data_IF_382409006525
#
_entry.id   IF_382409006525
#
_cell.length_a   1.000
_cell.length_b   1.000
_cell.length_c   1.000
_cell.angle_alpha   90.00
_cell.angle_beta   90.00
_cell.angle_gamma   90.00
#
_symmetry.space_group_name_H-M   'P 1'
#
loop_
_entity.id
_entity.type
_entity.pdbx_description
1 polymer ?
#
# COMPACT_ATOMS: atom_id res chain seq x y z
N UNK A 1 -53.03 -8.82 40.64
CA UNK A 1 -52.45 -10.13 40.04
C UNK A 1 -53.20 -10.35 39.00
N UNK A 2 -52.70 -10.10 37.63
CA UNK A 2 -51.20 -9.67 37.53
C UNK A 2 -51.15 -8.80 35.92
N UNK A 3 -50.61 -7.49 36.05
CA UNK A 3 -49.95 -6.88 35.01
C UNK A 3 -49.28 -7.57 34.24
N UNK A 4 -49.42 -7.32 32.86
CA UNK A 4 -47.92 -7.61 31.88
C UNK A 4 -48.42 -7.28 30.28
N UNK A 5 -48.59 -5.56 30.48
CA UNK A 5 -48.64 -4.89 29.42
C UNK A 5 -47.21 -5.11 28.96
N UNK A 6 -47.27 -4.84 27.59
CA UNK A 6 -45.81 -4.94 26.90
C UNK A 6 -45.62 -3.50 26.24
N UNK A 7 -44.98 -2.74 27.21
CA UNK A 7 -45.03 -1.09 26.85
C UNK A 7 -43.56 -1.22 25.54
N UNK A 8 -44.38 -0.98 24.44
CA UNK A 8 -43.09 -0.47 23.57
C UNK A 8 -43.56 1.66 23.66
N UNK A 9 -42.19 1.78 22.64
CA UNK A 9 -41.96 3.09 23.35
C UNK A 9 -41.61 4.13 24.22
N UNK A 10 -40.30 4.72 25.02
CA UNK A 10 -40.31 5.98 24.71
C UNK A 10 -38.69 5.90 24.78
N UNK A 11 -37.87 6.04 23.98
CA UNK A 11 -36.16 6.22 24.37
C UNK A 11 -36.18 7.89 23.49
N UNK A 12 -36.65 9.02 24.50
CA UNK A 12 -36.39 10.40 24.46
C UNK A 12 -34.67 10.56 25.20
N UNK A 13 -33.80 10.77 24.47
CA UNK A 13 -33.27 11.91 24.59
C UNK A 13 -31.86 12.09 25.89
N UNK A 14 -30.91 11.66 25.89
CA UNK A 14 -30.17 12.23 26.75
C UNK A 14 -29.44 12.74 25.36
N UNK A 15 -29.03 13.94 26.00
CA UNK A 15 -28.83 15.23 25.26
C UNK A 15 -27.31 15.63 25.99
N UNK A 16 -26.08 15.04 26.41
CA UNK A 16 -25.15 15.30 27.23
C UNK A 16 -24.19 14.61 26.51
N UNK A 17 -23.63 14.27 25.45
CA UNK A 17 -22.08 13.88 24.88
C UNK A 17 -22.29 13.94 22.99
N UNK A 18 -22.38 15.39 22.31
CA UNK A 18 -21.96 15.30 20.87
C UNK A 18 -20.58 15.80 21.25
N UNK A 19 -19.69 14.66 21.64
CA UNK A 19 -18.24 15.14 21.33
C UNK A 19 -18.11 15.12 19.92
N UNK A 20 -18.78 16.20 18.94
CA UNK A 20 -18.28 16.15 17.73
C UNK A 20 -16.67 16.55 18.20
N UNK A 21 -16.09 14.85 18.25
CA UNK A 21 -14.76 15.05 17.62
C UNK A 21 -13.88 15.08 16.23
N UNK A 22 -13.66 16.21 16.16
CA UNK A 22 -12.82 17.23 15.15
C UNK A 22 -11.72 15.86 15.15
N UNK A 23 -11.28 15.44 13.85
CA UNK A 23 -10.25 14.40 13.63
C UNK A 23 -9.29 14.93 13.72
N UNK A 24 -8.77 16.47 14.01
CA UNK A 24 -7.62 17.07 13.96
C UNK A 24 -7.17 17.13 15.67
N UNK A 25 -7.35 16.63 16.65
CA UNK A 25 -7.04 16.39 17.55
C UNK A 25 -6.43 14.88 19.14
N UNK A 26 -5.90 14.40 18.34
CA UNK A 26 -4.98 13.22 18.33
C UNK A 26 -3.68 13.49 17.99
N UNK A 27 -2.82 14.53 17.86
CA UNK A 27 -1.60 14.67 17.06
C UNK A 27 -0.87 15.44 18.27
N UNK A 28 -0.55 14.52 19.30
CA UNK A 28 0.71 14.84 20.77
C UNK A 28 1.28 13.59 20.61
N UNK A 29 2.05 13.23 19.97
CA UNK A 29 3.41 13.14 20.47
C UNK A 29 3.95 13.40 19.41
N UNK A 30 4.93 13.57 18.75
CA UNK A 30 6.75 13.62 18.30
C UNK A 30 6.22 11.99 17.54
N UNK A 31 5.63 11.52 17.07
CA UNK A 31 5.95 10.41 15.95
C UNK A 31 6.67 10.86 14.87
N UNK A 32 7.95 10.66 14.46
CA UNK A 32 8.08 10.54 13.43
C UNK A 32 7.24 10.24 11.70
N UNK A 33 7.17 11.50 11.10
CA UNK A 33 6.03 11.40 9.99
C UNK A 33 6.39 10.37 8.78
N UNK A 34 7.98 9.85 8.71
CA UNK A 34 8.63 8.43 8.50
C UNK A 34 8.00 7.22 8.96
N UNK A 35 7.77 7.37 10.65
CA UNK A 35 7.07 5.97 11.29
C UNK A 35 6.04 5.70 11.13
N UNK A 36 5.02 6.65 11.27
CA UNK A 36 3.95 6.99 10.48
C UNK A 36 3.34 6.33 9.02
N UNK A 37 4.03 6.55 8.18
CA UNK A 37 3.76 6.17 6.77
C UNK A 37 4.45 4.66 6.61
N UNK A 38 5.50 4.50 7.65
CA UNK A 38 6.15 3.21 7.17
C UNK A 38 5.25 2.30 7.89
N UNK A 39 4.01 2.36 9.36
CA UNK A 39 3.47 1.52 9.91
C UNK A 39 1.85 1.89 9.23
N UNK A 40 1.62 2.76 8.50
CA UNK A 40 0.64 2.73 7.34
C UNK A 40 0.92 1.45 6.43
N UNK A 41 2.18 1.13 5.88
CA UNK A 41 2.11 0.65 4.71
C UNK A 41 2.51 -0.86 5.22
N UNK A 42 2.81 -1.11 6.13
CA UNK A 42 2.52 -2.70 7.11
C UNK A 42 1.03 -2.88 7.18
N UNK A 43 0.17 -2.10 7.69
CA UNK A 43 -1.08 -2.44 8.01
C UNK A 43 -1.86 -3.00 7.22
N UNK A 44 -1.58 -2.12 5.68
CA UNK A 44 -2.20 -2.05 4.51
C UNK A 44 -1.48 -3.40 3.70
N UNK A 45 -0.40 -3.84 3.86
CA UNK A 45 0.27 -4.81 3.17
C UNK A 45 -0.40 -6.27 3.92
N UNK A 46 -0.90 -6.05 5.36
CA UNK A 46 -1.44 -7.17 6.53
C UNK A 46 -3.31 -7.38 5.67
N UNK A 47 -3.38 -6.31 5.80
CA UNK A 47 -5.33 -6.06 5.04
C UNK A 47 -5.42 -6.27 3.51
N UNK A 48 -4.42 -6.27 2.96
CA UNK A 48 -4.13 -7.11 1.61
C UNK A 48 -3.95 -8.54 1.78
N UNK A 49 -3.14 -8.93 2.60
CA UNK A 49 -3.11 -10.67 2.67
C UNK A 49 -4.52 -11.10 3.03
N UNK A 50 -5.11 -10.34 4.20
CA UNK A 50 -6.32 -11.10 4.49
C UNK A 50 -7.27 -10.72 3.17
N UNK A 51 -7.29 -9.59 2.69
CA UNK A 51 -8.48 -9.88 1.86
C UNK A 51 -8.04 -10.46 0.31
N UNK A 52 -6.60 -10.99 0.17
CA UNK A 52 -6.59 -12.19 -1.11
C UNK A 52 -7.37 -13.05 -0.66
N UNK A 53 -6.77 -13.56 0.79
CA UNK A 53 -7.54 -14.87 1.81
C UNK A 53 -9.46 -14.65 1.25
N UNK A 54 -9.48 -13.88 1.73
CA UNK A 54 -11.10 -13.67 1.47
C UNK A 54 -11.56 -13.76 -0.13
N UNK A 55 -10.83 -13.31 -1.05
CA UNK A 55 -10.88 -13.01 -2.42
C UNK A 55 -11.16 -14.56 -2.91
N UNK A 56 -9.49 -15.25 -2.39
CA UNK A 56 -9.36 -16.90 -2.89
C UNK A 56 -10.80 -17.74 -2.14
N UNK A 57 -11.56 -17.06 -0.91
CA UNK A 57 -12.37 -18.41 -0.25
C UNK A 57 -13.36 -18.15 -1.53
N UNK A 58 -14.12 -16.92 -1.97
CA UNK A 58 -15.05 -16.31 -2.60
C UNK A 58 -14.93 -17.42 -3.97
N UNK A 59 -13.76 -17.08 -4.60
CA UNK A 59 -13.54 -17.77 -5.85
C UNK A 59 -12.99 -19.71 -5.48
N UNK A 60 -13.09 -19.63 -4.69
CA UNK A 60 -13.82 -21.02 -4.48
C UNK A 60 -14.36 -21.77 -4.25
N UNK A 61 -15.07 -20.96 -3.62
CA UNK A 61 -16.89 -21.20 -3.33
C UNK A 61 -17.60 -21.23 -4.96
N UNK A 62 -17.11 -20.28 -5.48
CA UNK A 62 -17.75 -19.78 -6.98
C UNK A 62 -17.60 -20.86 -7.50
N UNK A 63 -16.03 -21.66 -7.71
CA UNK A 63 -15.75 -22.43 -8.60
C UNK A 63 -16.51 -24.24 -8.17
N UNK A 64 -16.60 -24.16 -6.74
CA UNK A 64 -17.86 -25.27 -6.90
C UNK A 64 -18.87 -25.38 -7.25
N UNK A 65 -19.54 -23.90 -6.81
CA UNK A 65 -20.63 -24.08 -7.49
C UNK A 65 -21.10 -24.01 -9.03
N UNK A 66 -19.75 -23.43 -9.72
CA UNK A 66 -19.76 -24.05 -10.93
C UNK A 66 -20.00 -25.44 -11.67
N UNK A 67 -18.66 -26.22 -10.68
CA UNK A 67 -18.59 -27.55 -11.15
C UNK A 67 -20.20 -28.43 -10.32
N UNK A 68 -21.09 -27.69 -9.57
CA UNK A 68 -22.34 -28.64 -9.48
C UNK A 68 -23.55 -28.22 -10.86
N UNK A 69 -23.18 -26.75 -10.67
CA UNK A 69 -23.67 -26.48 -12.32
C UNK A 69 -23.66 -27.65 -13.22
N UNK A 70 -22.33 -27.51 -13.61
CA UNK A 70 -21.83 -28.22 -14.91
C UNK A 70 -22.53 -30.18 -14.58
N UNK A 71 -22.31 -30.19 -13.51
CA UNK A 71 -22.78 -32.18 -12.93
C UNK A 71 -23.79 -31.85 -13.38
N UNK A 72 -25.21 -31.28 -12.96
CA UNK A 72 -26.55 -31.37 -12.92
C UNK A 72 -26.56 -30.90 -14.33
N UNK A 73 -26.58 -30.13 -15.09
CA UNK A 73 -26.08 -29.78 -16.73
C UNK A 73 -26.01 -31.13 -17.30
N UNK A 74 -24.88 -31.84 -17.27
CA UNK A 74 -24.36 -33.10 -17.94
C UNK A 74 -25.90 -34.13 -17.53
N UNK A 75 -26.22 -34.26 -16.24
CA UNK A 75 -27.32 -35.25 -15.83
C UNK A 75 -28.57 -35.46 -16.74
N UNK A 76 -28.87 -34.03 -16.87
CA UNK A 76 -30.10 -33.31 -17.67
C UNK A 76 -29.57 -33.87 -18.80
N UNK A 77 -28.37 -33.85 -19.84
CA UNK A 77 -28.58 -33.96 -21.30
C UNK A 77 -28.21 -35.51 -21.18
N UNK A 78 -27.73 -36.22 -20.36
CA UNK A 78 -27.56 -38.00 -20.06
C UNK A 78 -28.85 -38.61 -19.72
N UNK A 79 -30.22 -37.66 -19.27
CA UNK A 79 -31.35 -38.26 -18.78
C UNK A 79 -31.76 -37.97 -20.04
N UNK A 80 -31.64 -36.89 -21.23
CA UNK A 80 -32.00 -36.40 -22.55
C UNK A 80 -31.66 -37.74 -23.47
N UNK A 81 -30.53 -38.05 -23.45
CA UNK A 81 -29.75 -39.31 -24.34
C UNK A 81 -30.86 -40.45 -24.16
N UNK A 82 -30.81 -40.47 -22.63
CA UNK A 82 -31.66 -42.21 -22.73
C UNK A 82 -32.75 -42.10 -23.35
N UNK A 83 -33.59 -40.86 -22.66
CA UNK A 83 -34.97 -40.68 -23.15
C UNK A 83 -35.12 -40.79 -24.97
N UNK A 84 -34.54 -40.40 -25.58
CA UNK A 84 -34.23 -40.36 -26.91
C UNK A 84 -33.92 -42.14 -27.21
N UNK A 85 -33.02 -42.56 -26.67
CA UNK A 85 -32.43 -44.16 -27.31
C UNK A 85 -33.46 -44.69 -26.64
N UNK A 86 -34.39 -44.90 -25.35
CA UNK A 86 -35.75 -45.56 -25.25
C UNK A 86 -36.80 -45.27 -26.10
N UNK A 87 -37.21 -44.17 -26.54
CA UNK A 87 -38.19 -43.73 -27.63
C UNK A 87 -37.86 -44.75 -29.00
N UNK A 88 -36.13 -44.66 -29.47
CA UNK A 88 -35.77 -45.14 -30.25
C UNK A 88 -36.26 -46.67 -30.65
N UNK A 89 -36.34 -47.44 -29.42
CA UNK A 89 -36.77 -48.75 -29.12
C UNK A 89 -38.15 -48.81 -28.91
N UNK A 90 -38.80 -47.88 -28.89
CA UNK A 90 -40.47 -48.23 -28.70
C UNK A 90 -40.76 -48.02 -26.82
N UNK A 91 -39.47 -47.93 -26.21
CA UNK A 91 -40.09 -48.18 -25.38
C UNK A 91 -40.95 -46.44 -24.68
N UNK A 92 -42.01 -46.49 -24.77
CA UNK A 92 -42.58 -44.76 -24.48
C UNK A 92 -42.37 -44.66 -23.02
N UNK A 93 -42.85 -45.74 -22.12
CA UNK A 93 -42.86 -45.29 -20.54
C UNK A 93 -41.48 -45.22 -19.84
N UNK A 94 -40.39 -45.88 -20.59
CA UNK A 94 -38.92 -45.68 -20.27
C UNK A 94 -38.47 -43.68 -20.37
N UNK A 95 -39.07 -44.15 -21.74
CA UNK A 95 -38.12 -42.31 -22.36
C UNK A 95 -39.56 -41.70 -21.70
N UNK A 96 -40.62 -41.02 -21.17
CA UNK A 96 -41.32 -40.24 -20.04
C UNK A 96 -40.58 -40.15 -18.83
N UNK A 97 -40.26 -41.56 -18.26
CA UNK A 97 -39.39 -41.33 -16.92
C UNK A 97 -38.08 -41.06 -17.08
N UNK A 98 -37.53 -41.11 -18.21
CA UNK A 98 -36.00 -40.70 -18.06
C UNK A 98 -36.61 -38.58 -17.87
N UNK A 99 -37.54 -38.54 -18.96
CA UNK A 99 -37.89 -37.19 -19.55
C UNK A 99 -38.40 -36.44 -17.95
N UNK A 100 -38.43 -37.31 -17.00
CA UNK A 100 -39.40 -36.38 -15.65
C UNK A 100 -37.65 -36.33 -15.16
N UNK A 101 -37.09 -37.15 -15.41
CA UNK A 101 -35.87 -37.19 -14.33
C UNK A 101 -34.90 -35.99 -14.67
N UNK A 102 -34.69 -35.63 -16.25
CA UNK A 102 -34.38 -34.48 -16.97
C UNK A 102 -34.88 -33.19 -16.46
N UNK A 103 -35.81 -33.27 -16.57
CA UNK A 103 -37.02 -32.06 -16.12
C UNK A 103 -36.02 -31.91 -14.50
N UNK A 104 -36.66 -32.47 -13.39
CA UNK A 104 -35.84 -32.21 -12.20
C UNK A 104 -34.26 -31.38 -12.35
N UNK A 105 -33.41 -32.21 -12.80
CA UNK A 105 -32.03 -31.92 -13.40
C UNK A 105 -32.08 -30.45 -14.06
N UNK A 106 -32.82 -30.25 -14.66
CA UNK A 106 -32.94 -28.99 -15.60
C UNK A 106 -33.42 -27.63 -15.16
N UNK A 107 -34.01 -28.20 -14.15
CA UNK A 107 -35.04 -27.16 -13.09
C UNK A 107 -33.67 -27.02 -12.05
N UNK A 108 -32.83 -27.76 -11.22
CA UNK A 108 -32.17 -27.69 -10.57
C UNK A 108 -30.77 -26.78 -11.06
N UNK A 109 -30.32 -27.35 -12.67
CA UNK A 109 -29.56 -26.62 -13.38
C UNK A 109 -29.96 -25.02 -13.39
N UNK A 110 -30.57 -24.80 -13.66
CA UNK A 110 -31.01 -23.22 -14.11
C UNK A 110 -31.11 -22.57 -12.66
N UNK A 111 -31.68 -23.51 -11.48
CA UNK A 111 -31.45 -22.61 -9.77
C UNK A 111 -30.18 -22.41 -9.50
N UNK A 112 -28.62 -23.32 -10.16
CA UNK A 112 -27.60 -23.32 -9.52
C UNK A 112 -26.80 -22.05 -10.54
N UNK A 113 -27.13 -22.53 -11.88
CA UNK A 113 -27.08 -21.12 -12.43
C UNK A 113 -27.17 -19.76 -12.16
N UNK A 114 -28.18 -19.36 -11.65
CA UNK A 114 -28.56 -18.17 -11.32
C UNK A 114 -27.87 -17.79 -10.18
N UNK A 115 -27.52 -18.89 -8.93
CA UNK A 115 -26.55 -18.78 -7.76
C UNK A 115 -25.53 -18.22 -8.24
N UNK A 116 -25.17 -18.95 -9.58
CA UNK A 116 -23.81 -19.01 -10.36
C UNK A 116 -23.81 -17.32 -10.71
N UNK A 117 -24.32 -17.03 -11.42
CA UNK A 117 -24.48 -15.87 -11.85
C UNK A 117 -24.52 -14.50 -11.09
N UNK A 118 -25.21 -14.53 -9.71
CA UNK A 118 -25.00 -13.52 -9.00
C UNK A 118 -23.94 -13.92 -8.03
N UNK A 119 -23.49 -14.39 -7.67
CA UNK A 119 -21.98 -15.05 -7.57
C UNK A 119 -20.99 -13.80 -7.93
N UNK A 120 -21.11 -14.72 -9.28
CA UNK A 120 -20.03 -13.62 -10.14
C UNK A 120 -19.60 -12.33 -10.49
N UNK A 121 -20.85 -11.43 -10.28
CA UNK A 121 -20.45 -9.92 -9.90
C UNK A 121 -20.04 -9.24 -8.57
N UNK A 122 -19.93 -10.82 -7.15
CA UNK A 122 -19.36 -10.20 -6.35
C UNK A 122 -17.57 -10.65 -6.14
N UNK A 123 -17.79 -11.73 -7.05
CA UNK A 123 -16.43 -12.43 -7.29
C UNK A 123 -15.50 -10.88 -8.10
N UNK A 124 -15.75 -10.17 -8.90
CA UNK A 124 -15.32 -9.38 -9.88
C UNK A 124 -15.34 -8.27 -9.76
N UNK A 125 -16.03 -7.86 -8.81
CA UNK A 125 -15.94 -6.69 -7.33
C UNK A 125 -15.15 -6.67 -6.26
N UNK A 126 -14.23 -8.31 -6.00
CA UNK A 126 -13.38 -8.27 -4.76
C UNK A 126 -12.74 -8.48 -5.82
N UNK A 127 -11.77 -8.93 -6.72
CA UNK A 127 -10.84 -9.34 -7.50
C UNK A 127 -10.59 -7.08 -7.85
N UNK A 128 -11.78 -6.95 -8.33
CA UNK A 128 -11.52 -5.30 -8.70
C UNK A 128 -10.70 -4.40 -7.53
N UNK A 129 -11.21 -4.60 -6.41
CA UNK A 129 -11.02 -4.25 -5.01
C UNK A 129 -9.71 -4.52 -4.22
N UNK A 130 -9.21 -6.02 -4.42
CA UNK A 130 -8.16 -6.20 -4.10
C UNK A 130 -7.08 -5.72 -5.04
N UNK A 131 -7.00 -5.65 -6.66
CA UNK A 131 -6.22 -5.16 -7.47
C UNK A 131 -5.97 -3.53 -7.07
N UNK A 132 -7.16 -3.18 -6.61
CA UNK A 132 -6.98 -1.22 -6.62
C UNK A 132 -6.33 -1.26 -5.46
N UNK A 133 -6.42 -1.79 -4.46
CA UNK A 133 -5.50 -1.89 -2.97
C UNK A 133 -4.28 -2.45 -3.08
N UNK A 134 -3.77 -3.25 -3.83
CA UNK A 134 -2.61 -3.16 -4.21
C UNK A 134 -2.08 -1.96 -4.95
N UNK A 135 -2.57 -1.68 -6.01
CA UNK A 135 -2.13 -0.25 -6.45
C UNK A 135 -1.83 0.57 -5.78
N UNK A 136 -2.78 1.19 -4.68
CA UNK A 136 -2.68 1.49 -3.39
C UNK A 136 -1.61 2.12 -2.48
N UNK A 137 -1.17 0.46 -2.42
CA UNK A 137 -0.35 0.39 -1.48
C UNK A 137 1.46 0.45 -2.29
N UNK A 138 1.35 0.23 -3.64
CA UNK A 138 2.48 0.27 -4.28
C UNK A 138 2.57 2.15 -4.32
N UNK A 139 1.46 2.85 -4.41
CA UNK A 139 1.80 4.01 -4.45
C UNK A 139 2.04 4.58 -3.57
N UNK A 140 1.73 4.47 -2.21
CA UNK A 140 2.25 4.74 -0.78
C UNK A 140 3.82 4.27 -0.55
N UNK A 141 3.92 3.10 -1.01
CA UNK A 141 5.54 2.96 -0.90
C UNK A 141 6.40 3.74 -2.12
N UNK A 142 6.21 4.26 -2.68
CA UNK A 142 6.40 5.13 -3.57
C UNK A 142 6.98 6.26 -3.23
N UNK A 143 5.27 6.72 -2.82
CA UNK A 143 5.52 8.24 -2.27
C UNK A 143 6.67 7.72 -0.36
N UNK A 144 6.84 6.77 0.14
CA UNK A 144 7.56 6.86 1.13
C UNK A 144 8.68 6.67 1.30
N UNK A 145 9.19 6.17 -0.20
CA UNK A 145 10.75 5.99 -0.62
C UNK A 145 11.12 7.81 -1.30
N UNK A 146 10.09 8.56 -1.58
CA UNK A 146 10.48 9.74 -2.23
C UNK A 146 10.61 10.36 -1.22
N UNK A 147 9.57 10.83 0.26
CA UNK A 147 9.77 11.34 1.75
C UNK A 147 10.93 11.10 2.06
N UNK A 148 11.20 9.94 2.08
CA UNK A 148 12.68 9.26 2.72
C UNK A 148 13.93 9.88 1.80
N UNK A 149 13.84 9.89 0.78
CA UNK A 149 15.49 10.68 0.04
C UNK A 149 15.13 11.91 0.03
N UNK A 150 14.16 12.40 0.50
CA UNK A 150 14.00 14.05 0.18
C UNK A 150 14.63 14.73 1.79
N UNK A 151 13.82 13.74 3.23
CA UNK A 151 14.71 13.96 4.27
C UNK A 151 15.78 13.67 4.67
N UNK A 152 16.87 12.60 3.77
CA UNK A 152 17.86 12.50 3.62
C UNK A 152 18.72 13.44 3.18
N UNK A 153 18.55 13.89 2.06
CA UNK A 153 18.92 15.42 1.13
C UNK A 153 18.64 16.45 1.84
N UNK A 154 18.02 16.32 3.12
CA UNK A 154 17.64 18.07 3.61
C UNK A 154 18.69 17.60 5.08
N UNK A 155 18.77 16.38 5.25
CA UNK A 155 19.59 16.29 6.48
C UNK A 155 20.86 16.14 6.09
N UNK A 156 21.42 15.91 5.10
CA UNK A 156 23.29 15.68 4.33
C UNK A 156 22.63 17.64 4.13
N UNK A 157 21.85 18.08 3.53
CA UNK A 157 22.93 19.81 3.35
C UNK A 157 22.42 20.26 4.75
N UNK A 158 21.61 20.51 5.54
CA UNK A 158 22.08 20.62 7.12
C UNK A 158 23.19 20.31 7.21
N UNK A 159 23.75 19.09 7.34
CA UNK A 159 24.88 19.26 7.69
C UNK A 159 25.92 19.53 6.95
N UNK A 160 26.04 19.81 6.17
CA UNK A 160 27.19 20.41 5.11
C UNK A 160 26.99 21.97 5.70
N UNK A 161 26.14 22.28 5.52
CA UNK A 161 25.98 24.10 6.05
C UNK A 161 26.34 24.01 7.39
N UNK A 162 26.06 23.27 8.43
CA UNK A 162 26.54 23.28 9.62
C UNK A 162 28.19 23.37 9.83
N UNK A 163 28.76 22.20 8.89
CA UNK A 163 29.96 22.25 9.06
C UNK A 163 30.78 22.93 8.02
N UNK A 164 29.91 23.85 7.32
CA UNK A 164 30.54 25.03 6.74
C UNK A 164 30.43 26.27 7.75
N UNK A 165 29.45 26.35 8.24
CA UNK A 165 29.10 27.50 9.32
C UNK A 165 30.02 27.54 10.71
N UNK A 166 30.53 26.25 11.08
CA UNK A 166 31.47 25.88 11.88
C UNK A 166 32.97 25.89 11.39
N UNK A 167 33.09 25.56 10.21
CA UNK A 167 34.33 25.82 9.64
C UNK A 167 34.48 27.90 9.72
N UNK A 168 34.84 28.14 10.70
CA UNK A 168 35.09 29.73 10.89
C UNK A 168 36.55 29.77 9.98
N UNK A 169 35.94 30.51 8.72
CA UNK A 169 36.91 30.69 7.71
C UNK A 169 37.80 32.11 7.92
N UNK A 170 37.32 32.43 9.57
CA UNK A 170 38.67 33.32 9.72
C UNK A 170 39.79 32.80 9.83
N UNK A 171 39.71 31.57 10.67
CA UNK A 171 40.68 30.90 11.51
C UNK A 171 41.45 30.28 10.35
N UNK A 172 40.91 29.35 9.48
CA UNK A 172 41.84 29.43 8.18
C UNK A 172 42.61 30.36 7.03
N UNK A 173 41.57 31.30 6.95
CA UNK A 173 42.23 32.75 6.38
C UNK A 173 43.23 33.49 7.23
N UNK A 174 43.47 33.30 8.72
CA UNK A 174 44.42 33.85 9.39
C UNK A 174 45.35 33.35 9.86
N UNK A 175 45.77 31.59 8.91
CA UNK A 175 46.54 30.80 9.38
C UNK A 175 47.49 30.86 7.83
N UNK A 176 46.60 31.42 7.09
CA UNK A 176 47.34 31.98 5.63
C UNK A 176 47.89 33.63 5.57
N UNK A 177 47.66 33.90 5.98
CA UNK A 177 48.23 35.76 6.48
C UNK A 177 49.28 35.20 7.34
N UNK A 178 49.27 34.64 8.59
CA UNK A 178 50.57 34.38 9.20
C UNK A 178 51.72 33.64 8.41
N UNK A 179 51.20 32.81 7.31
CA UNK A 179 52.40 31.80 6.53
C UNK A 179 52.66 32.74 5.72
N UNK A 180 51.77 34.07 4.87
CA UNK A 180 52.55 34.86 3.85
C UNK A 180 52.98 35.76 4.87
N UNK A 181 53.16 36.21 5.68
CA UNK A 181 53.79 37.67 6.72
C UNK A 181 55.04 36.98 7.15
N UNK A 182 55.44 35.63 7.30
CA UNK A 182 56.05 34.46 7.27
C UNK A 182 57.39 34.50 6.21
N UNK A 183 56.84 34.06 5.04
CA UNK A 183 57.34 33.80 3.95
C UNK A 183 58.05 36.10 3.30
N UNK A 184 57.18 36.58 3.50
CA UNK A 184 57.65 37.86 3.58
C UNK A 184 58.93 38.09 4.12
N UNK A 185 58.80 37.82 5.38
CA UNK A 185 60.26 38.39 6.42
C UNK A 185 61.01 37.20 6.09
N UNK A 186 61.00 36.17 5.42
CA UNK A 186 62.36 34.99 4.91
C UNK A 186 62.81 35.97 3.93
N UNK A 187 61.98 36.39 2.93
CA UNK A 187 62.57 37.18 1.44
C UNK A 187 62.88 38.29 1.93
N UNK A 188 62.77 38.97 2.98
CA UNK A 188 63.17 40.14 3.44
C UNK A 188 64.57 39.67 3.87
N UNK A 189 64.46 39.26 4.74
CA UNK A 189 65.92 38.44 5.53
C UNK A 189 66.98 38.44 4.25
N UNK A 190 66.38 37.22 3.71
CA UNK A 190 67.14 36.95 1.96
C UNK A 190 67.91 37.39 1.42
N UNK A 191 67.12 38.47 1.15
CA UNK A 191 67.29 40.15 0.28
C UNK A 191 68.33 40.68 0.97
N UNK A 192 68.47 41.03 2.41
CA UNK A 192 69.02 42.07 3.50
C UNK A 192 70.74 40.95 3.81
N UNK A 193 70.45 40.04 3.76
CA UNK A 193 71.42 38.95 3.88
C UNK A 193 72.54 39.01 2.77
N UNK A 194 71.48 38.90 1.93
CA UNK A 194 72.50 39.09 0.27
C UNK A 194 73.36 40.19 -0.01
N UNK A 195 72.30 41.52 0.38
CA UNK A 195 73.29 42.48 0.13
C UNK A 195 74.37 42.89 1.13
N UNK A 196 74.46 42.30 2.81
CA UNK A 196 75.81 42.03 3.80
C UNK A 196 76.80 40.95 2.88
N UNK A 197 76.64 40.11 2.29
CA UNK A 197 77.48 39.08 1.66
C UNK A 197 77.96 39.67 0.64
N UNK A 198 77.39 40.56 -0.60
CA UNK A 198 77.51 41.43 -1.65
C UNK A 198 78.35 42.46 -1.25
N UNK A 199 78.84 43.23 -0.28
CA UNK A 199 79.21 44.57 -0.05
C UNK A 199 79.29 45.46 -1.85
N UNK A 200 77.83 45.30 -2.35
CA UNK A 200 77.84 46.78 -3.00
C UNK A 200 77.64 47.97 -2.15
N UNK A 201 79.11 48.51 -1.57
CA UNK A 201 78.99 49.95 -1.86
C UNK A 201 78.74 50.85 -2.32
N UNK A 202 76.98 51.20 -2.46
CA UNK A 202 76.57 52.75 -3.90
C UNK A 202 77.42 53.47 -2.71
N UNK A 203 78.57 54.06 -2.98
CA UNK A 203 78.86 54.95 -2.44
C UNK A 203 78.79 56.23 -3.50
N UNK A 204 78.04 57.11 -3.58
CA UNK A 204 78.07 58.53 -4.24
C UNK A 204 79.14 59.17 -4.31
N UNK A 205 79.87 59.12 -4.97
CA UNK A 205 80.90 60.39 -5.67
C UNK A 205 81.15 59.63 -7.36
#
# INVERSE_FOLDING_TARGET
MDEIEVESDTLMLDNSSTVNRSPYLIISSFEDPEKILEQTVVEMNDDLIKMRQATAQVLASQKRLENKYKAAQQASEDWYRKAQFSLGKGDEDLAHEALKRRKSYADNTSALKAQFDQQKSVVENLVSNTRLLESKIQEAKSKKDTLKARAQSAKTASKVNEMLGNFNTSSALAAFDKMEEKERRITNWKNSSFQHKHGISVSRC
#
